data_IF_576803377900
#
_entry.id   IF_576803377900
#
_cell.length_a   1.000
_cell.length_b   1.000
_cell.length_c   1.000
_cell.angle_alpha   90.00
_cell.angle_beta   90.00
_cell.angle_gamma   90.00
#
_symmetry.space_group_name_H-M   'P 1'
#
loop_
_entity.id
_entity.type
_entity.pdbx_description
1 polymer ?
#
# COMPACT_ATOMS: atom_id res chain seq x y z
N UNK A 1 8.57 31.16 13.98
CA UNK A 1 7.16 31.07 14.09
C UNK A 1 6.46 29.91 12.96
N UNK A 2 5.71 28.90 13.79
CA UNK A 2 5.11 28.64 12.49
C UNK A 2 4.15 29.68 12.15
N UNK A 3 3.94 29.83 10.37
CA UNK A 3 2.61 30.63 10.17
C UNK A 3 1.44 29.88 10.53
N UNK A 4 0.25 30.70 11.60
CA UNK A 4 -0.30 29.93 11.86
C UNK A 4 -1.92 29.40 10.66
N UNK A 5 -2.13 28.44 10.56
CA UNK A 5 -2.98 28.36 9.32
C UNK A 5 -4.07 29.48 9.50
N UNK A 6 -4.17 30.07 8.56
CA UNK A 6 -5.41 31.01 8.14
C UNK A 6 -6.86 30.29 8.78
N UNK A 7 -7.04 29.22 8.87
CA UNK A 7 -7.96 28.64 9.63
C UNK A 7 -7.90 28.54 11.03
N UNK A 8 -8.61 28.85 11.82
CA UNK A 8 -8.60 28.72 13.35
C UNK A 8 -8.99 26.60 13.82
N UNK A 9 -8.61 25.82 12.62
CA UNK A 9 -8.69 24.93 12.79
C UNK A 9 -7.57 24.06 13.07
N UNK A 10 -7.31 23.37 14.45
CA UNK A 10 -6.18 22.92 14.74
C UNK A 10 -5.34 21.73 14.31
N UNK A 11 -6.14 20.88 13.07
CA UNK A 11 -6.14 19.88 12.40
C UNK A 11 -5.40 20.01 11.26
N UNK A 12 -5.77 21.17 10.42
CA UNK A 12 -4.99 21.57 9.56
C UNK A 12 -3.59 22.30 9.39
N UNK A 13 -3.13 21.99 8.61
CA UNK A 13 -1.46 22.28 8.22
C UNK A 13 -1.64 22.20 6.86
N UNK A 14 -1.48 24.13 6.93
CA UNK A 14 -1.03 24.51 5.35
C UNK A 14 0.43 24.42 4.85
N UNK A 15 0.73 23.21 4.38
CA UNK A 15 1.93 22.76 3.70
C UNK A 15 2.47 23.27 2.83
N UNK A 16 1.58 24.70 1.86
CA UNK A 16 2.21 25.21 0.80
C UNK A 16 3.11 26.63 1.55
N UNK A 17 1.84 26.81 2.71
CA UNK A 17 3.05 28.04 3.15
C UNK A 17 4.12 27.48 3.75
N UNK A 18 4.39 26.46 4.27
CA UNK A 18 5.51 26.19 4.88
C UNK A 18 6.70 26.26 4.43
N UNK A 19 7.26 27.16 5.41
CA UNK A 19 8.90 27.97 4.76
C UNK A 19 10.03 26.25 5.42
N UNK A 20 9.73 25.98 6.37
CA UNK A 20 10.53 24.90 7.47
C UNK A 20 9.68 23.85 7.48
N UNK A 21 10.39 22.64 7.62
CA UNK A 21 9.90 21.58 8.13
C UNK A 21 9.44 21.76 9.80
N UNK A 22 8.20 21.37 10.59
CA UNK A 22 8.51 22.08 11.77
C UNK A 22 8.89 20.07 12.68
N UNK A 23 8.99 20.53 13.43
CA UNK A 23 9.47 19.35 14.99
C UNK A 23 8.31 17.88 14.72
N UNK A 24 7.09 18.55 14.26
CA UNK A 24 5.97 17.25 14.43
C UNK A 24 6.38 16.93 12.97
N UNK A 25 6.76 17.45 12.30
CA UNK A 25 6.50 16.66 10.73
C UNK A 25 8.40 16.26 10.62
N UNK A 26 9.35 16.22 11.27
CA UNK A 26 10.61 15.84 11.66
C UNK A 26 10.94 14.58 11.86
N UNK A 27 10.92 13.48 11.43
CA UNK A 27 11.44 12.49 11.14
C UNK A 27 12.82 11.86 11.96
N UNK A 28 13.66 10.82 12.60
CA UNK A 28 14.72 10.63 12.76
C UNK A 28 14.53 9.26 11.64
N UNK A 29 15.94 9.24 11.92
CA UNK A 29 16.11 7.57 11.22
C UNK A 29 16.02 7.39 9.54
N UNK A 30 15.34 8.57 8.77
CA UNK A 30 15.28 8.38 7.69
C UNK A 30 16.39 7.87 6.49
N UNK A 31 17.92 8.33 6.99
CA UNK A 31 19.20 8.10 6.28
C UNK A 31 19.54 7.28 6.26
N UNK A 32 19.34 5.89 7.46
CA UNK A 32 19.97 4.97 8.44
C UNK A 32 20.50 3.51 7.64
N UNK A 33 20.02 3.93 6.24
CA UNK A 33 20.13 2.44 5.45
C UNK A 33 20.08 3.19 3.86
N UNK A 34 20.97 3.04 3.30
CA UNK A 34 21.39 3.37 2.18
C UNK A 34 20.09 3.41 0.89
N UNK A 35 19.85 4.41 -0.17
CA UNK A 35 18.96 4.37 -0.75
C UNK A 35 19.50 4.07 -2.53
N UNK A 36 18.94 2.94 -3.02
CA UNK A 36 19.64 2.74 -4.30
C UNK A 36 18.71 3.01 -5.84
N UNK A 37 18.85 2.89 -6.78
CA UNK A 37 17.98 3.15 -7.94
C UNK A 37 17.19 1.51 -8.42
N UNK A 38 15.58 1.34 -8.09
CA UNK A 38 15.57 0.11 -8.44
C UNK A 38 15.35 0.09 -10.40
N UNK A 39 15.40 1.49 -10.62
CA UNK A 39 14.94 1.13 -12.21
C UNK A 39 16.49 0.75 -12.69
N UNK A 40 17.92 0.65 -12.08
CA UNK A 40 18.71 0.49 -13.16
C UNK A 40 18.93 -1.00 -13.49
N UNK A 41 19.36 -1.68 -14.18
CA UNK A 41 19.95 -3.14 -14.60
C UNK A 41 20.94 -3.39 -13.49
N UNK A 42 20.43 -4.48 -12.64
CA UNK A 42 20.94 -5.57 -11.38
C UNK A 42 20.18 -6.01 -10.45
N UNK A 43 20.66 -6.46 -9.56
CA UNK A 43 20.20 -7.22 -8.26
C UNK A 43 18.94 -5.99 -7.98
N UNK A 44 18.94 -5.05 -7.78
CA UNK A 44 18.10 -4.18 -7.27
C UNK A 44 17.02 -3.97 -8.01
N UNK A 45 17.01 -4.07 -9.51
CA UNK A 45 15.95 -3.85 -10.57
C UNK A 45 14.64 -4.12 -10.15
N UNK A 46 13.86 -3.18 -9.77
CA UNK A 46 12.46 -3.36 -9.39
C UNK A 46 11.74 -4.69 -10.30
N UNK A 47 11.40 -5.70 -10.49
CA UNK A 47 10.54 -6.61 -11.22
C UNK A 47 9.42 -5.93 -11.99
N UNK A 48 9.63 -6.13 -13.44
CA UNK A 48 8.27 -5.61 -14.17
C UNK A 48 7.44 -7.26 -14.32
N UNK A 49 6.29 -7.09 -14.40
CA UNK A 49 5.26 -8.32 -15.30
C UNK A 49 4.56 -7.09 -16.15
N UNK A 50 4.59 -7.98 -17.16
CA UNK A 50 4.28 -7.36 -18.26
C UNK A 50 2.55 -8.26 -18.68
N UNK A 51 1.34 -7.61 -18.84
CA UNK A 51 0.53 -8.83 -19.35
C UNK A 51 -0.26 -8.34 -20.59
N UNK A 52 0.32 -7.32 -20.98
CA UNK A 52 0.00 -7.58 -22.88
C UNK A 52 0.74 -8.10 -23.76
N UNK A 53 1.73 -8.87 -23.06
CA UNK A 53 2.55 -9.89 -23.31
C UNK A 53 1.96 -11.24 -23.17
N UNK A 54 1.11 -10.72 -22.66
CA UNK A 54 0.10 -12.85 -21.89
C UNK A 54 -0.72 -13.10 -23.44
N UNK A 55 -0.51 -12.19 -24.66
CA UNK A 55 -1.58 -12.30 -25.20
C UNK A 55 -0.92 -13.22 -26.52
N UNK A 56 0.30 -13.44 -26.38
CA UNK A 56 1.56 -13.81 -27.63
C UNK A 56 2.65 -14.85 -26.28
N UNK A 57 2.81 -14.47 -25.32
CA UNK A 57 3.32 -15.33 -24.45
C UNK A 57 2.65 -16.66 -23.50
N UNK A 58 3.12 -17.81 -23.47
CA UNK A 58 2.15 -18.69 -22.79
C UNK A 58 2.07 -18.06 -21.23
N UNK A 59 0.84 -18.22 -21.39
CA UNK A 59 0.23 -17.82 -19.44
C UNK A 59 1.00 -18.36 -18.76
N UNK A 60 1.21 -19.58 -18.35
CA UNK A 60 2.32 -19.96 -17.42
C UNK A 60 3.83 -19.10 -17.44
N UNK A 61 4.21 -18.45 -18.90
CA UNK A 61 5.53 -17.28 -17.79
C UNK A 61 4.70 -16.11 -17.05
N UNK A 62 4.09 -15.96 -17.79
CA UNK A 62 3.25 -14.54 -16.97
C UNK A 62 3.14 -15.17 -15.36
N UNK A 63 2.53 -15.97 -15.06
CA UNK A 63 2.41 -16.71 -14.14
C UNK A 63 3.81 -16.77 -13.23
N UNK A 64 4.60 -17.57 -13.83
CA UNK A 64 5.81 -17.30 -13.21
C UNK A 64 6.54 -15.99 -12.84
N UNK A 65 6.29 -15.17 -13.81
CA UNK A 65 6.87 -13.38 -13.52
C UNK A 65 6.47 -13.44 -11.98
N UNK A 66 4.72 -13.38 -12.03
CA UNK A 66 4.18 -13.26 -10.74
C UNK A 66 4.69 -13.58 -9.63
N UNK A 67 5.11 -15.26 -9.87
CA UNK A 67 5.53 -15.82 -8.80
C UNK A 67 6.75 -15.60 -8.51
N UNK A 68 7.70 -14.81 -9.39
CA UNK A 68 9.35 -14.85 -8.95
C UNK A 68 9.12 -13.34 -8.05
N UNK A 69 8.40 -12.69 -9.19
CA UNK A 69 7.85 -10.92 -7.95
C UNK A 69 7.28 -11.20 -6.64
N UNK A 70 6.58 -11.94 -6.14
CA UNK A 70 5.72 -12.11 -5.47
C UNK A 70 6.63 -12.70 -4.43
N UNK A 71 7.41 -13.82 -4.47
CA UNK A 71 8.14 -14.78 -3.62
C UNK A 71 9.52 -13.69 -3.48
N UNK A 72 9.97 -12.95 -4.51
CA UNK A 72 11.14 -12.84 -4.52
C UNK A 72 11.15 -10.93 -3.54
N UNK A 73 10.42 -10.48 -4.28
CA UNK A 73 10.33 -8.70 -4.05
C UNK A 73 8.98 -8.50 -2.78
N UNK A 74 7.97 -8.97 -2.94
CA UNK A 74 6.74 -8.56 -2.66
C UNK A 74 5.98 -7.78 -3.16
N UNK A 75 6.39 -6.83 -4.29
CA UNK A 75 6.04 -5.92 -4.86
C UNK A 75 6.45 -5.74 -6.49
N UNK A 76 6.33 -5.42 -7.86
CA UNK A 76 6.09 -5.07 -8.51
C UNK A 76 6.01 -4.33 -9.36
N UNK A 77 6.29 -3.95 -10.59
CA UNK A 77 5.90 -2.75 -11.43
C UNK A 77 5.01 -3.44 -12.22
N UNK A 78 3.43 -3.36 -13.02
CA UNK A 78 2.59 -3.62 -13.79
C UNK A 78 2.51 -3.28 -14.72
N UNK A 79 2.63 -3.47 -15.94
CA UNK A 79 2.68 -3.18 -16.85
C UNK A 79 1.36 -3.85 -18.03
N UNK A 80 1.25 -3.60 -18.96
CA UNK A 80 0.23 -3.76 -20.24
C UNK A 80 -1.03 -4.38 -19.89
N UNK A 81 -1.47 -3.68 -18.30
CA UNK A 81 -2.82 -4.20 -17.78
C UNK A 81 -4.35 -3.97 -18.78
N UNK A 82 -4.12 -2.87 -19.49
CA UNK A 82 -5.10 -2.87 -20.17
C UNK A 82 -6.55 -1.36 -19.72
N UNK A 83 -5.74 -0.74 -18.77
CA UNK A 83 -6.35 0.04 -18.20
C UNK A 83 -6.00 1.06 -19.47
N UNK A 84 -7.23 2.24 -19.60
CA UNK A 84 -7.01 3.20 -20.49
C UNK A 84 -5.62 4.11 -20.28
N UNK A 85 -4.64 4.70 -21.00
CA UNK A 85 -3.69 5.70 -20.40
C UNK A 85 -4.87 7.01 -19.98
N UNK A 86 -5.72 6.96 -21.06
CA UNK A 86 -6.74 8.84 -20.63
C UNK A 86 -7.78 8.69 -19.54
N UNK A 87 -7.77 7.24 -18.78
CA UNK A 87 -8.37 7.05 -17.86
C UNK A 87 -7.52 7.39 -16.51
N UNK A 88 -6.50 6.93 -16.46
CA UNK A 88 -5.37 7.36 -15.85
C UNK A 88 -4.84 8.62 -15.36
N UNK A 89 -4.77 9.50 -16.51
CA UNK A 89 -4.61 10.62 -16.85
C UNK A 89 -5.73 11.65 -15.84
N UNK A 90 -7.08 11.15 -16.49
CA UNK A 90 -8.31 11.67 -15.90
C UNK A 90 -8.39 11.54 -14.30
N UNK A 91 -8.00 10.48 -13.52
CA UNK A 91 -7.59 9.93 -12.52
C UNK A 91 -6.64 11.18 -11.73
N UNK A 92 -5.45 11.12 -12.19
CA UNK A 92 -4.46 11.69 -11.47
C UNK A 92 -4.66 13.20 -11.45
N UNK A 93 -5.77 13.89 -12.27
CA UNK A 93 -5.98 15.37 -12.85
C UNK A 93 -7.32 15.91 -11.68
N UNK A 94 -8.29 14.53 -11.78
CA UNK A 94 -9.48 14.18 -10.67
C UNK A 94 -8.75 14.67 -9.15
N UNK A 95 -7.63 13.90 -8.59
CA UNK A 95 -7.33 14.12 -7.76
C UNK A 95 -6.35 15.36 -7.44
N UNK A 96 -5.84 15.59 -7.82
CA UNK A 96 -4.93 17.20 -7.95
C UNK A 96 -5.93 17.93 -7.71
N UNK A 97 -7.44 18.15 -8.57
CA UNK A 97 -8.33 19.28 -8.56
C UNK A 97 -8.68 19.21 -7.17
N UNK A 98 -9.40 18.31 -6.34
CA UNK A 98 -9.45 17.47 -5.24
C UNK A 98 -8.82 18.64 -3.84
N UNK A 99 -7.78 17.69 -4.23
CA UNK A 99 -6.52 18.53 -3.12
C UNK A 99 -6.11 20.05 -3.84
N UNK A 100 -6.57 20.73 -4.73
CA UNK A 100 -6.71 21.68 -4.79
C UNK A 100 -7.82 22.48 -4.16
N UNK A 101 -8.87 22.43 -3.88
CA UNK A 101 -10.16 22.74 -3.06
C UNK A 101 -9.53 23.12 -1.89
N UNK A 102 -10.35 25.01 -1.41
CA UNK A 102 -10.06 25.24 -0.11
C UNK A 102 -9.67 24.47 0.92
N UNK A 103 -9.26 24.94 1.97
CA UNK A 103 -9.18 24.20 2.87
C UNK A 103 -9.99 24.19 3.87
N UNK A 104 -11.29 24.67 4.35
CA UNK A 104 -12.58 24.57 4.61
C UNK A 104 -13.49 23.99 3.98
N UNK A 105 -13.41 23.37 2.29
CA UNK A 105 -14.05 22.50 1.62
C UNK A 105 -13.12 20.90 2.07
N UNK A 106 -11.97 20.92 1.96
CA UNK A 106 -11.49 20.05 2.64
C UNK A 106 -11.81 19.46 3.88
N UNK A 107 -11.94 20.04 5.03
CA UNK A 107 -12.00 20.19 6.41
C UNK A 107 -13.32 19.59 6.40
N UNK A 108 -14.33 20.06 5.86
CA UNK A 108 -15.38 19.54 6.16
C UNK A 108 -16.23 17.97 5.54
N UNK A 109 -14.66 17.08 5.30
CA UNK A 109 -14.62 15.83 5.40
C UNK A 109 -13.84 15.01 5.84
N UNK A 110 -12.97 15.74 7.17
CA UNK A 110 -12.38 14.91 7.86
C UNK A 110 -12.75 14.12 8.91
N UNK A 111 -11.72 12.74 8.68
CA UNK A 111 -12.50 11.55 9.27
C UNK A 111 -12.56 11.71 11.42
N UNK A 112 -13.52 11.63 11.50
CA UNK A 112 -14.25 11.33 12.57
C UNK A 112 -13.37 10.26 13.55
N UNK A 113 -13.19 10.27 14.83
CA UNK A 113 -12.89 9.10 15.63
C UNK A 113 -13.77 7.51 15.35
N UNK A 114 -12.58 6.89 14.56
CA UNK A 114 -12.94 5.33 14.39
C UNK A 114 -13.20 5.13 13.24
N UNK A 115 -13.62 6.58 12.65
CA UNK A 115 -13.75 6.75 10.49
C UNK A 115 -12.52 5.85 9.87
N UNK A 116 -12.57 5.19 9.46
CA UNK A 116 -12.37 4.39 8.11
C UNK A 116 -11.96 5.02 6.98
N UNK A 117 -13.15 6.24 6.56
CA UNK A 117 -13.15 6.85 5.33
C UNK A 117 -13.19 8.13 5.89
N UNK A 118 -12.84 9.13 5.36
CA UNK A 118 -12.58 10.89 4.78
C UNK A 118 -11.03 11.64 4.86
N UNK A 119 -10.83 12.74 4.61
CA UNK A 119 -9.79 13.75 4.67
C UNK A 119 -8.93 13.53 6.25
N UNK A 120 -8.31 13.37 5.65
CA UNK A 120 -6.76 13.53 6.99
C UNK A 120 -5.41 12.19 6.46
N UNK A 121 -4.79 12.52 7.29
CA UNK A 121 -2.91 11.38 6.80
C UNK A 121 -3.82 10.09 6.94
N UNK A 122 -3.32 8.89 6.02
CA UNK A 122 -3.69 7.82 6.27
C UNK A 122 -4.10 6.78 7.91
N UNK A 123 -4.74 6.62 8.13
CA UNK A 123 -5.07 5.69 9.46
C UNK A 123 -3.88 5.22 10.30
N UNK A 124 -3.13 4.77 9.12
CA UNK A 124 -2.08 3.96 9.93
C UNK A 124 -0.80 5.06 11.09
N UNK A 125 -0.80 6.71 9.98
CA UNK A 125 0.06 7.40 11.10
C UNK A 125 -0.62 8.02 12.70
N UNK A 126 -1.97 7.51 13.22
CA UNK A 126 -2.72 7.31 14.20
C UNK A 126 -1.12 6.16 15.03
N UNK A 127 -1.03 5.50 14.74
CA UNK A 127 0.54 4.81 15.92
C UNK A 127 1.69 5.62 15.62
N UNK A 128 1.68 7.00 15.28
CA UNK A 128 3.44 7.72 15.53
C UNK A 128 3.26 8.97 15.92
N UNK A 129 3.90 9.77 16.70
CA UNK A 129 3.74 10.78 17.77
C UNK A 129 4.37 11.71 16.38
N UNK A 130 4.86 11.48 15.26
CA UNK A 130 5.01 12.38 14.66
C UNK A 130 3.89 12.52 13.19
N UNK A 131 4.02 13.37 12.50
CA UNK A 131 3.27 13.95 10.99
C UNK A 131 3.57 13.66 10.02
N UNK A 132 2.86 12.93 8.82
CA UNK A 132 3.07 12.63 7.17
C UNK A 132 3.25 14.10 7.20
N UNK A 133 4.22 14.26 5.59
CA UNK A 133 4.15 15.17 5.18
C UNK A 133 3.23 14.91 3.89
N UNK A 134 2.24 15.00 3.80
CA UNK A 134 0.91 14.64 2.86
C UNK A 134 -0.30 14.65 3.48
N UNK A 135 -1.23 15.25 2.32
CA UNK A 135 -2.71 15.28 2.92
C UNK A 135 -3.11 13.75 1.97
N UNK A 136 -4.19 13.30 2.92
CA UNK A 136 -5.17 12.20 1.88
C UNK A 136 -6.23 12.10 1.95
N UNK A 137 -7.25 11.05 1.61
CA UNK A 137 -8.40 10.90 1.02
C UNK A 137 -8.55 9.46 1.30
N UNK A 138 -9.41 9.03 2.12
CA UNK A 138 -10.05 7.55 2.03
C UNK A 138 -11.50 7.56 2.01
N UNK A 139 -11.71 6.72 0.91
CA UNK A 139 -12.93 6.06 0.47
C UNK A 139 -13.02 4.75 -0.16
N UNK A 140 -14.88 3.90 0.33
CA UNK A 140 -15.13 2.98 -0.08
C UNK A 140 -15.41 3.31 -1.13
N UNK A 141 -15.09 2.30 -2.46
CA UNK A 141 -16.11 2.70 -4.03
C UNK A 141 -17.77 2.70 -3.87
N UNK A 142 -18.03 1.92 -2.89
CA UNK A 142 -19.37 1.72 -2.43
C UNK A 142 -20.23 3.41 -2.17
N UNK A 143 -19.16 3.59 -1.25
CA UNK A 143 -19.92 5.36 -1.08
C UNK A 143 -19.28 6.10 -1.37
N UNK A 144 -18.40 6.31 -2.46
CA UNK A 144 -18.34 7.53 -3.05
C UNK A 144 -18.96 8.48 -3.32
N UNK A 145 -19.93 8.52 -3.44
CA UNK A 145 -21.05 9.59 -3.95
C UNK A 145 -21.47 10.00 -2.19
N UNK A 146 -22.00 9.55 -1.70
CA UNK A 146 -22.18 9.65 -0.42
C UNK A 146 -20.91 10.58 0.26
N UNK A 147 -19.60 10.19 0.60
CA UNK A 147 -18.65 10.48 1.27
C UNK A 147 -18.12 12.06 0.67
N UNK A 148 -17.91 11.82 -0.91
CA UNK A 148 -17.69 13.38 -2.12
C UNK A 148 -19.14 14.37 -1.40
N UNK A 149 -19.77 13.78 -1.12
CA UNK A 149 -20.78 15.11 -0.79
C UNK A 149 -20.34 16.11 0.12
N UNK A 150 -19.17 15.43 1.17
CA UNK A 150 -19.01 16.58 2.20
C UNK A 150 -18.02 17.41 1.53
N UNK A 151 -16.76 17.45 0.60
CA UNK A 151 -16.37 18.32 -0.33
C UNK A 151 -16.87 19.15 -1.44
N UNK A 152 -18.07 18.60 -1.69
CA UNK A 152 -18.89 19.29 -2.47
C UNK A 152 -20.49 19.03 -2.52
N UNK A 153 -21.37 19.89 -1.42
CA UNK A 153 -22.05 19.98 -1.06
C UNK A 153 -23.32 20.32 -1.94
N UNK A 154 -23.69 20.77 -2.93
CA UNK A 154 -24.17 21.49 -3.78
C UNK A 154 -24.10 20.38 -5.25
N UNK A 155 -23.68 19.35 -5.55
CA UNK A 155 -23.31 18.67 -6.40
C UNK A 155 -23.12 18.82 -7.31
N UNK A 156 -22.27 19.86 -8.16
CA UNK A 156 -21.91 20.50 -8.94
C UNK A 156 -20.91 19.80 -10.24
N UNK A 157 -20.99 20.24 -11.04
CA UNK A 157 -20.12 19.59 -12.68
C UNK A 157 -18.49 18.90 -11.65
N UNK A 158 -17.78 19.79 -11.05
CA UNK A 158 -16.51 18.92 -10.22
C UNK A 158 -17.16 17.97 -9.31
N UNK A 159 -17.93 18.08 -8.84
CA UNK A 159 -18.91 16.49 -7.96
C UNK A 159 -19.06 15.31 -9.17
N UNK A 160 -19.39 15.42 -10.06
CA UNK A 160 -20.36 14.54 -10.43
C UNK A 160 -18.94 13.96 -11.59
N UNK A 161 -18.16 14.93 -11.87
CA UNK A 161 -17.01 14.52 -12.98
C UNK A 161 -16.30 13.55 -12.14
N UNK A 162 -15.39 14.49 -10.72
CA UNK A 162 -14.97 13.55 -10.02
C UNK A 162 -15.34 12.30 -10.03
N UNK A 163 -17.48 12.10 -9.27
CA UNK A 163 -17.44 10.75 -9.02
C UNK A 163 -17.17 9.52 -10.25
N UNK A 164 -17.76 10.23 -11.32
CA UNK A 164 -18.03 9.25 -12.94
C UNK A 164 -16.68 8.58 -13.10
N UNK A 165 -15.35 9.32 -12.77
CA UNK A 165 -14.22 8.97 -13.48
C UNK A 165 -13.59 7.84 -12.41
N UNK A 166 -14.13 8.58 -10.63
CA UNK A 166 -13.63 7.39 -9.98
C UNK A 166 -14.41 5.89 -10.09
N UNK A 167 -15.67 6.09 -10.03
CA UNK A 167 -16.17 4.80 -10.60
C UNK A 167 -16.27 4.29 -11.74
N UNK A 168 -15.82 4.52 -13.23
CA UNK A 168 -14.82 4.00 -14.14
C UNK A 168 -14.02 3.40 -13.87
N UNK A 169 -12.99 4.29 -13.28
CA UNK A 169 -11.79 3.84 -12.54
C UNK A 169 -12.01 2.53 -11.88
N UNK A 170 -12.44 2.52 -10.94
CA UNK A 170 -13.29 1.25 -9.93
C UNK A 170 -13.60 -0.06 -10.98
N UNK A 171 -14.40 0.03 -11.85
CA UNK A 171 -14.46 -1.26 -12.61
C UNK A 171 -13.21 -1.69 -13.58
N UNK A 172 -13.06 -1.03 -13.73
CA UNK A 172 -11.09 -1.04 -14.66
C UNK A 172 -10.90 -2.02 -13.69
N UNK A 173 -10.34 -1.32 -12.54
CA UNK A 173 -9.49 -1.78 -11.07
C UNK A 173 -10.28 -3.21 -10.73
N UNK A 174 -11.42 -3.40 -10.61
CA UNK A 174 -12.13 -4.40 -10.50
C UNK A 174 -11.76 -6.00 -11.34
N UNK A 175 -11.86 -5.49 -12.52
CA UNK A 175 -11.50 -6.82 -13.69
C UNK A 175 -9.98 -6.98 -13.90
N UNK A 176 -9.05 -5.68 -13.26
CA UNK A 176 -7.79 -6.02 -13.23
C UNK A 176 -7.43 -7.01 -11.83
N UNK A 177 -8.13 -6.69 -10.50
CA UNK A 177 -7.88 -7.28 -9.79
C UNK A 177 -7.98 -8.78 -9.54
N UNK A 178 -9.23 -9.48 -10.51
CA UNK A 178 -10.27 -10.85 -10.75
C UNK A 178 -8.92 -11.66 -11.29
N UNK A 179 -8.44 -10.67 -12.22
CA UNK A 179 -7.38 -11.53 -13.40
C UNK A 179 -6.21 -11.87 -12.63
N UNK A 180 -5.43 -10.39 -11.55
CA UNK A 180 -4.56 -10.60 -11.21
C UNK A 180 -4.46 -11.70 -10.00
N UNK A 181 -5.38 -11.97 -9.20
CA UNK A 181 -6.06 -13.16 -8.53
C UNK A 181 -5.70 -14.06 -8.61
N UNK A 182 -6.46 -14.43 -10.08
CA UNK A 182 -6.05 -15.39 -10.64
C UNK A 182 -4.72 -16.11 -11.25
N UNK A 183 -3.86 -15.09 -11.73
CA UNK A 183 -2.55 -15.56 -11.59
C UNK A 183 -1.80 -15.61 -10.52
N UNK A 184 -1.94 -15.11 -8.89
CA UNK A 184 -1.79 -15.56 -7.75
C UNK A 184 -1.85 -16.77 -7.67
N UNK A 185 -3.02 -17.10 -7.79
CA UNK A 185 -3.57 -18.32 -7.77
C UNK A 185 -3.21 -19.42 -8.22
N UNK A 186 -2.71 -19.12 -9.84
CA UNK A 186 -2.08 -20.53 -10.82
C UNK A 186 -0.93 -20.46 -10.06
N UNK A 187 -0.14 -19.57 -9.61
CA UNK A 187 1.20 -19.16 -8.84
C UNK A 187 0.85 -20.56 -7.81
N UNK A 188 0.41 -20.45 -7.07
CA UNK A 188 0.20 -21.16 -6.01
C UNK A 188 0.37 -22.80 -6.34
N UNK A 189 -0.02 -23.20 -7.73
CA UNK A 189 0.03 -24.42 -8.34
C UNK A 189 -1.73 -24.86 -8.41
N UNK A 190 -2.38 -24.13 -8.55
CA UNK A 190 -4.18 -24.07 -8.62
C UNK A 190 -4.29 -23.84 -10.05
N UNK A 191 -4.23 -25.21 -11.24
CA UNK A 191 -5.09 -25.64 -12.49
C UNK A 191 -6.04 -24.60 -12.91
N UNK A 192 -6.23 -24.43 -14.54
CA UNK A 192 -7.64 -23.59 -14.57
C UNK A 192 -8.70 -24.16 -14.17
N UNK A 193 -8.93 -25.51 -13.85
CA UNK A 193 -9.88 -25.90 -13.73
C UNK A 193 -10.09 -26.07 -11.88
N UNK A 194 -9.52 -25.78 -11.15
CA UNK A 194 -9.34 -25.75 -9.51
C UNK A 194 -9.66 -24.47 -9.89
N UNK A 195 -8.52 -23.32 -10.40
CA UNK A 195 -8.98 -21.97 -10.15
C UNK A 195 -10.93 -21.68 -10.47
N UNK A 196 -11.20 -22.01 -11.11
CA UNK A 196 -12.57 -21.80 -11.54
C UNK A 196 -13.18 -22.66 -10.63
N UNK A 197 -13.14 -23.86 -9.99
CA UNK A 197 -13.59 -24.60 -9.16
C UNK A 197 -13.41 -24.69 -7.31
N UNK A 198 -12.49 -23.83 -7.14
CA UNK A 198 -11.86 -23.97 -5.61
C UNK A 198 -13.36 -22.94 -5.18
N UNK A 199 -13.94 -23.56 -4.24
CA UNK A 199 -14.80 -22.44 -3.26
C UNK A 199 -14.10 -21.55 -2.37
N UNK A 200 -12.69 -21.83 -2.39
CA UNK A 200 -12.11 -20.64 -1.39
C UNK A 200 -11.80 -19.35 -2.21
N UNK A 201 -11.77 -19.77 -3.76
CA UNK A 201 -11.25 -18.87 -4.96
C UNK A 201 -12.17 -18.02 -5.20
N UNK A 202 -13.57 -18.31 -5.65
CA UNK A 202 -14.76 -18.07 -5.81
C UNK A 202 -15.01 -16.93 -4.72
N UNK A 203 -14.98 -17.30 -3.44
CA UNK A 203 -15.12 -16.89 -2.21
C UNK A 203 -14.71 -15.91 -1.98
N UNK A 204 -12.94 -15.65 -2.14
CA UNK A 204 -11.96 -14.72 -2.26
C UNK A 204 -12.36 -13.74 -3.62
N UNK A 205 -13.15 -13.97 -4.41
CA UNK A 205 -13.26 -13.00 -5.42
C UNK A 205 -14.25 -12.17 -5.53
N UNK A 206 -15.34 -12.87 -5.00
CA UNK A 206 -17.07 -12.17 -4.77
C UNK A 206 -16.80 -11.53 -3.78
N UNK A 207 -15.76 -11.91 -2.60
CA UNK A 207 -16.37 -11.20 -1.34
C UNK A 207 -15.14 -10.37 -0.95
N UNK A 208 -14.22 -9.81 -2.09
CA UNK A 208 -12.84 -9.14 -1.75
C UNK A 208 -13.67 -7.73 -2.13
N UNK A 209 -13.16 -6.77 -0.96
CA UNK A 209 -13.75 -5.41 -0.72
C UNK A 209 -12.51 -4.50 -0.98
N UNK A 210 -12.74 -3.61 -1.89
CA UNK A 210 -11.99 -2.05 -2.44
C UNK A 210 -11.83 -1.04 -1.65
N UNK A 211 -10.80 -0.88 -1.02
CA UNK A 211 -10.87 0.71 -0.63
C UNK A 211 -9.91 1.73 -1.07
N UNK A 212 -10.16 2.86 -1.77
CA UNK A 212 -9.26 4.08 -2.33
C UNK A 212 -8.35 4.96 -1.27
N UNK A 213 -7.28 5.22 -1.25
CA UNK A 213 -6.96 6.36 -0.74
C UNK A 213 -6.15 7.20 -1.55
N UNK A 214 -6.25 8.36 -1.78
CA UNK A 214 -5.72 9.08 -2.31
C UNK A 214 -5.00 9.85 -1.82
N UNK A 215 -3.57 10.24 -2.21
CA UNK A 215 -2.42 11.07 -1.34
C UNK A 215 -1.75 12.09 -2.01
N UNK A 216 -1.88 12.86 -1.62
CA UNK A 216 -1.34 14.48 -2.01
C UNK A 216 0.11 14.66 -1.45
N UNK A 217 1.20 14.75 -1.96
CA UNK A 217 2.70 15.01 -1.33
C UNK A 217 3.17 15.95 -2.04
N UNK A 218 2.88 17.49 -0.93
CA UNK A 218 3.50 18.43 -1.55
C UNK A 218 4.72 18.68 -1.23
N UNK A 219 5.45 19.97 -2.41
CA UNK A 219 7.20 19.95 -2.04
C UNK A 219 7.17 20.54 -0.93
N UNK A 220 8.42 19.91 -0.57
CA UNK A 220 9.05 20.29 1.08
C UNK A 220 10.04 20.58 1.07
N UNK A 221 10.23 21.96 1.84
CA UNK A 221 11.53 22.70 2.36
C UNK A 221 12.65 21.95 2.70
N UNK A 222 12.77 20.70 3.63
CA UNK A 222 13.99 20.20 3.27
C UNK A 222 13.29 18.56 3.94
N UNK A 223 13.63 17.92 2.42
CA UNK A 223 13.06 16.65 2.42
C UNK A 223 13.99 15.91 3.11
N UNK A 224 14.89 16.00 3.86
CA UNK A 224 15.71 15.04 4.28
C UNK A 224 15.48 15.18 5.70
N UNK A 225 14.56 15.88 6.39
CA UNK A 225 14.06 15.54 7.53
C UNK A 225 12.58 15.02 7.46
N UNK A 226 11.86 15.03 6.81
CA UNK A 226 10.38 15.14 6.48
C UNK A 226 10.15 13.57 5.49
N UNK A 227 8.97 12.59 5.99
CA UNK A 227 8.38 11.54 5.51
C UNK A 227 6.72 12.11 4.86
N UNK A 228 6.44 11.30 3.79
CA UNK A 228 5.05 11.35 3.05
C UNK A 228 4.13 10.37 3.67
N UNK A 229 4.76 9.28 3.46
CA UNK A 229 4.64 7.92 4.27
C UNK A 229 5.27 7.05 5.19
N UNK A 230 5.23 6.93 6.24
CA UNK A 230 5.99 5.89 6.85
C UNK A 230 6.60 4.36 6.64
N UNK A 231 7.54 4.33 6.52
CA UNK A 231 7.90 2.68 6.67
C UNK A 231 6.54 1.58 6.93
N UNK A 232 6.16 0.96 6.46
CA UNK A 232 5.16 -0.15 6.77
C UNK A 232 4.65 -1.10 5.87
N UNK A 233 4.10 -2.31 6.19
CA UNK A 233 3.27 -2.94 5.22
C UNK A 233 2.15 -2.62 4.96
N UNK A 234 1.30 -3.14 3.96
CA UNK A 234 -0.05 -3.20 3.50
C UNK A 234 -0.80 -4.42 4.38
N UNK A 235 -1.87 -4.30 5.28
CA UNK A 235 -2.32 -5.12 5.66
C UNK A 235 -3.71 -6.11 4.89
N UNK A 236 -4.19 -5.81 3.55
CA UNK A 236 -4.78 -6.13 3.03
C UNK A 236 -3.90 -7.63 2.40
N UNK A 237 -4.77 -8.11 0.65
CA UNK A 237 -4.53 -8.87 0.36
C UNK A 237 -3.15 -8.44 -0.55
N UNK A 238 -3.59 -7.39 -1.34
CA UNK A 238 -2.42 -7.09 -2.35
C UNK A 238 -3.28 -5.72 -2.44
N UNK A 239 -2.37 -4.57 -3.05
CA UNK A 239 -2.14 -3.06 -3.44
C UNK A 239 -2.10 -2.72 -4.89
N UNK A 240 -2.39 -1.99 -5.50
CA UNK A 240 -2.59 -1.62 -6.83
C UNK A 240 -1.60 0.16 -6.18
N UNK A 241 -0.94 0.53 -6.71
CA UNK A 241 -0.34 1.90 -6.30
C UNK A 241 -0.28 2.80 -7.87
N UNK A 242 -1.06 3.54 -8.41
CA UNK A 242 -1.18 4.27 -9.21
C UNK A 242 -0.24 6.23 -8.68
N UNK A 243 0.90 6.52 -9.43
CA UNK A 243 1.52 6.87 -8.92
C UNK A 243 2.00 7.94 -10.24
N UNK A 244 1.83 9.34 -10.19
CA UNK A 244 2.42 10.57 -10.79
C UNK A 244 3.94 10.02 -10.86
N UNK A 245 4.58 10.96 -12.12
CA UNK A 245 5.56 10.98 -12.67
C UNK A 245 7.05 11.35 -11.98
N UNK A 246 6.33 11.87 -10.55
CA UNK A 246 7.00 12.64 -9.68
C UNK A 246 7.54 10.85 -8.71
N UNK A 247 8.67 10.73 -8.62
CA UNK A 247 9.73 9.44 -7.80
C UNK A 247 9.47 9.97 -6.43
N UNK A 248 9.12 8.72 -5.31
CA UNK A 248 8.78 8.65 -4.13
C UNK A 248 8.60 7.49 -3.27
N UNK A 249 7.92 6.61 -4.25
CA UNK A 249 7.76 4.96 -2.83
C UNK A 249 9.25 4.64 -3.48
N UNK A 250 9.43 3.88 -2.10
CA UNK A 250 10.63 3.31 -1.58
C UNK A 250 10.05 1.89 -1.51
N UNK A 251 10.87 0.75 -1.95
CA UNK A 251 10.65 -0.52 -1.11
C UNK A 251 12.05 -0.89 0.05
N UNK A 252 11.94 -1.79 0.62
CA UNK A 252 13.27 -2.32 1.55
C UNK A 252 13.38 -3.58 1.01
N UNK A 253 14.68 -3.55 0.99
CA UNK A 253 14.83 -4.87 0.85
C UNK A 253 16.62 -5.58 1.98
N UNK A 254 16.36 -6.58 2.38
CA UNK A 254 17.22 -7.02 3.78
C UNK A 254 18.47 -7.50 2.66
N UNK A 255 19.87 -7.94 3.18
CA UNK A 255 20.77 -8.49 2.89
C UNK A 255 21.52 -7.93 1.53
N UNK A 256 22.14 -6.67 2.01
CA UNK A 256 22.14 -5.49 2.76
C UNK A 256 20.59 -5.00 2.76
N UNK A 257 20.39 -4.60 4.64
CA UNK A 257 19.46 -3.50 3.96
C UNK A 257 19.64 -2.33 3.55
N UNK A 258 18.68 -1.91 2.77
CA UNK A 258 18.84 -0.87 1.80
C UNK A 258 16.79 -0.32 1.12
N UNK A 259 16.97 0.40 1.25
CA UNK A 259 15.78 1.06 0.46
C UNK A 259 15.84 1.18 -1.48
N UNK A 260 14.99 0.44 -1.81
CA UNK A 260 14.90 0.45 -3.44
C UNK A 260 14.14 1.62 -4.03
N UNK A 261 14.83 2.58 -4.55
CA UNK A 261 13.56 3.58 -5.29
C UNK A 261 12.82 3.00 -6.15
N UNK A 262 11.55 3.19 -5.99
CA UNK A 262 10.80 2.22 -7.18
C UNK A 262 10.26 3.31 -8.48
N UNK A 263 11.15 2.96 -9.67
CA UNK A 263 11.14 4.34 -10.97
C UNK A 263 9.43 4.13 -11.16
N UNK A 264 9.50 5.87 -11.64
CA UNK A 264 7.71 6.16 -12.20
C UNK A 264 7.70 5.80 -13.54
N UNK A 265 7.12 4.82 -13.87
CA UNK A 265 7.01 4.28 -15.40
C UNK A 265 5.68 4.86 -15.77
N UNK A 266 5.47 5.46 -16.81
CA UNK A 266 4.22 6.11 -17.28
C UNK A 266 2.97 4.95 -17.48
N UNK A 267 1.84 4.98 -17.15
CA UNK A 267 0.83 4.19 -16.96
C UNK A 267 0.73 2.95 -15.88
N UNK A 268 2.04 2.57 -15.49
CA UNK A 268 2.37 1.60 -14.76
C UNK A 268 2.11 1.67 -12.84
N UNK A 269 1.20 0.47 -12.63
CA UNK A 269 0.89 0.18 -11.58
C UNK A 269 1.69 -0.48 -10.78
N UNK A 270 2.29 -0.22 -9.22
CA UNK A 270 3.16 -0.52 -8.39
C UNK A 270 2.16 -1.81 -7.81
N UNK A 271 2.30 -3.20 -8.42
CA UNK A 271 1.83 -3.98 -7.34
C UNK A 271 2.59 -4.32 -5.84
N UNK A 272 1.49 -3.92 -4.67
CA UNK A 272 2.20 -4.55 -3.06
C UNK A 272 1.65 -6.13 -2.99
N UNK A 273 2.17 -6.96 -2.40
CA UNK A 273 1.70 -7.55 -1.84
C UNK A 273 1.39 -7.49 -0.29
N UNK A 274 0.09 -7.70 0.69
CA UNK A 274 -0.19 -7.08 1.61
C UNK A 274 -0.11 -8.57 3.07
N UNK A 275 -0.09 -8.31 4.11
CA UNK A 275 0.43 -9.06 5.55
C UNK A 275 -0.63 -10.39 5.31
N UNK A 276 -2.05 -9.91 5.22
CA UNK A 276 -3.47 -10.78 5.15
C UNK A 276 -3.15 -11.90 3.85
N UNK A 277 -2.43 -11.73 2.73
CA UNK A 277 -2.16 -12.55 1.64
C UNK A 277 -0.59 -13.26 1.74
N UNK A 278 -0.10 -12.56 2.77
CA UNK A 278 1.43 -13.61 2.84
C UNK A 278 0.48 -14.15 3.58
N UNK A 279 -0.31 -14.27 5.00
CA UNK A 279 -0.97 -15.61 5.39
C UNK A 279 -1.12 -16.55 4.87
N UNK A 280 -2.40 -15.83 3.71
CA UNK A 280 -3.46 -16.58 2.93
C UNK A 280 -2.46 -17.80 2.07
N UNK A 281 -1.31 -17.25 1.83
CA UNK A 281 -0.22 -18.15 0.71
C UNK A 281 0.49 -18.70 1.81
N UNK A 282 0.28 -18.84 2.77
CA UNK A 282 1.61 -19.83 3.67
C UNK A 282 2.66 -18.98 4.33
N UNK A 283 3.23 -17.70 4.01
CA UNK A 283 4.14 -16.95 3.92
C UNK A 283 4.97 -17.29 2.85
N UNK A 284 4.42 -18.05 1.33
CA UNK A 284 5.52 -18.05 0.27
C UNK A 284 5.31 -16.36 -0.88
N UNK A 285 3.99 -15.67 -0.29
CA UNK A 285 4.22 -14.51 -1.18
C UNK A 285 4.37 -13.14 -0.33
N UNK A 286 5.34 -12.67 -0.17
CA UNK A 286 5.89 -11.45 0.67
C UNK A 286 5.82 -10.69 1.07
N UNK A 287 5.23 -9.70 2.26
CA UNK A 287 5.16 -8.55 2.36
C UNK A 287 5.87 -7.60 2.49
N UNK A 288 6.10 -6.52 1.61
CA UNK A 288 6.81 -5.82 1.64
C UNK A 288 7.20 -4.54 2.48
N UNK A 289 7.83 -3.80 2.99
CA UNK A 289 7.76 -2.64 4.14
C UNK A 289 8.19 -1.72 2.74
N UNK A 290 7.65 -0.49 2.80
CA UNK A 290 7.37 0.51 1.63
C UNK A 290 7.24 1.55 2.66
N UNK A 291 7.82 2.61 1.99
CA UNK A 291 7.71 4.07 2.71
C UNK A 291 7.51 5.61 0.85
N UNK A 292 6.62 6.56 1.69
CA UNK A 292 7.19 7.61 0.68
C UNK A 292 7.70 8.47 1.02
N UNK A 293 8.85 8.70 0.06
CA UNK A 293 9.49 10.18 0.37
C UNK A 293 9.06 11.40 -0.10
N UNK A 294 9.55 12.32 0.46
CA UNK A 294 9.16 13.85 -0.13
C UNK A 294 10.56 14.23 -1.02
N UNK A 295 9.95 15.32 -1.77
CA UNK A 295 11.05 16.02 -2.77
C UNK A 295 10.57 17.77 -2.50
N UNK A 296 11.76 18.63 -2.69
CA UNK A 296 12.20 19.77 -2.64
C UNK A 296 11.43 20.92 -3.85
N UNK A 297 11.12 20.10 -5.22
CA UNK A 297 10.70 20.19 -6.55
C UNK A 297 9.45 20.31 -7.04
N UNK A 298 8.50 19.53 -6.85
CA UNK A 298 7.79 18.95 -7.13
C UNK A 298 6.76 18.29 -6.51
N UNK A 299 5.54 18.90 -6.80
CA UNK A 299 4.55 18.25 -5.63
C UNK A 299 4.15 16.35 -6.70
N UNK A 300 3.49 15.17 -5.40
CA UNK A 300 3.37 14.48 -6.40
C UNK A 300 1.98 13.86 -5.68
N UNK A 301 1.52 12.73 -6.25
CA UNK A 301 0.43 12.23 -6.17
C UNK A 301 0.42 10.96 -6.16
N UNK A 302 -0.68 10.00 -5.73
CA UNK A 302 -0.55 8.50 -5.51
C UNK A 302 -2.25 8.09 -5.29
N UNK A 303 -2.33 7.17 -5.78
CA UNK A 303 -3.90 6.91 -5.25
C UNK A 303 -3.60 4.67 -5.44
N UNK A 304 -3.58 4.65 -3.18
CA UNK A 304 -3.81 3.53 -3.27
C UNK A 304 -4.65 2.56 -3.30
N UNK A 305 -5.39 1.59 -4.56
CA UNK A 305 -6.01 0.82 -4.66
C UNK A 305 -6.04 -0.17 -3.39
N UNK A 306 -6.56 -0.72 -2.49
CA UNK A 306 -6.70 -1.47 -1.46
C UNK A 306 -7.27 -2.65 -1.68
N UNK A 307 -6.69 -3.86 -1.63
CA UNK A 307 -7.58 -5.40 -1.75
C UNK A 307 -7.68 -5.85 -0.62
N UNK A 308 -8.91 -6.82 -0.30
CA UNK A 308 -8.66 -7.36 0.92
C UNK A 308 -9.99 -8.05 1.49
N UNK A 309 -10.13 -8.85 2.32
CA UNK A 309 -11.59 -9.67 3.12
C UNK A 309 -12.41 -8.71 3.16
N UNK A 310 -13.49 -9.48 3.64
CA UNK A 310 -14.92 -8.47 4.31
C UNK A 310 -14.25 -8.72 5.58
N UNK A 311 -14.42 -7.01 6.52
CA UNK A 311 -14.13 -7.65 8.14
C UNK A 311 -13.97 -8.96 8.88
N UNK A 312 -15.20 -9.42 8.10
CA UNK A 312 -15.95 -10.83 9.41
C UNK A 312 -15.28 -12.15 8.85
N UNK A 313 -14.45 -11.73 7.58
CA UNK A 313 -14.07 -13.57 7.34
C UNK A 313 -12.69 -13.66 7.61
N UNK A 314 -12.57 -14.65 8.27
CA UNK A 314 -11.26 -15.93 8.42
C UNK A 314 -10.33 -15.94 7.23
N UNK A 315 -8.80 -15.64 7.39
CA UNK A 315 -7.84 -15.52 6.63
C UNK A 315 -7.42 -16.39 7.07
N UNK A 316 -6.39 -17.26 6.28
CA UNK A 316 -6.04 -19.23 7.05
C UNK A 316 -5.21 -19.48 5.60
N UNK A 317 -4.09 -19.65 5.72
CA UNK A 317 -3.39 -20.64 5.26
C UNK A 317 -3.92 -21.40 4.02
N UNK A 318 -4.19 -21.10 2.63
CA UNK A 318 -4.78 -22.05 1.61
C UNK A 318 -4.20 -23.54 1.42
N UNK A 319 -4.66 -24.29 1.40
CA UNK A 319 -4.41 -25.52 1.87
C UNK A 319 -3.05 -26.45 0.60
N UNK A 320 -3.38 -25.72 -0.33
CA UNK A 320 -2.43 -25.72 -1.63
C UNK A 320 -1.01 -24.66 -1.67
N UNK A 321 -1.00 -23.61 -0.70
CA UNK A 321 0.13 -23.22 0.19
C UNK A 321 0.88 -23.83 0.76
N UNK A 322 0.08 -24.79 1.34
CA UNK A 322 0.96 -25.71 2.82
C UNK A 322 1.67 -26.64 2.06
N UNK A 323 3.17 -26.73 1.72
CA UNK A 323 3.49 -28.05 1.56
C UNK A 323 3.26 -29.00 1.81
N UNK A 324 3.10 -30.46 1.04
CA UNK A 324 2.82 -31.47 1.15
C UNK A 324 3.78 -32.15 3.28
N UNK A 325 2.64 -32.66 3.88
CA UNK A 325 3.81 -32.94 4.92
C UNK A 325 3.95 -31.79 6.25
N UNK A 326 3.37 -30.87 5.57
CA UNK A 326 3.87 -29.26 6.77
C UNK A 326 2.11 -29.21 7.35
N UNK A 327 2.51 -28.24 8.47
CA UNK A 327 1.61 -27.66 9.18
C UNK A 327 1.02 -26.44 8.91
N UNK A 328 0.25 -25.65 8.41
CA UNK A 328 0.08 -24.29 8.24
C UNK A 328 1.11 -23.46 8.98
N UNK A 329 1.81 -22.34 8.69
CA UNK A 329 2.54 -21.37 9.38
C UNK A 329 2.07 -20.21 10.04
N UNK A 330 0.98 -19.91 9.82
CA UNK A 330 -0.25 -19.07 10.62
C UNK A 330 -1.21 -19.36 11.09
N UNK A 331 -1.85 -18.73 11.89
CA UNK A 331 -3.54 -18.83 12.31
C UNK A 331 -4.17 -18.42 11.83
N UNK A 332 -5.65 -18.52 11.73
CA UNK A 332 -6.92 -18.16 11.30
C UNK A 332 -6.76 -16.47 11.97
N UNK A 333 -6.92 -15.59 11.29
CA UNK A 333 -6.98 -14.01 11.69
C UNK A 333 -8.43 -13.59 10.44
N UNK A 334 -9.01 -12.71 11.26
CA UNK A 334 -10.11 -11.65 10.70
C UNK A 334 -9.16 -10.31 10.59
N UNK A 335 -9.47 -9.46 9.61
CA UNK A 335 -8.66 -8.31 9.47
C UNK A 335 -8.78 -7.15 10.24
N UNK A 336 -9.70 -7.04 11.42
CA UNK A 336 -10.15 -6.53 12.55
C UNK A 336 -8.61 -7.19 14.24
N UNK A 337 -8.75 -8.41 14.35
CA UNK A 337 -8.04 -9.26 14.94
C UNK A 337 -6.62 -8.52 14.21
N UNK A 338 -6.00 -9.30 13.15
CA UNK A 338 -4.78 -8.57 12.66
C UNK A 338 -4.63 -7.26 12.86
N UNK A 339 -5.86 -5.95 12.31
CA UNK A 339 -4.83 -5.16 13.44
C UNK A 339 -5.00 -4.54 14.49
N UNK A 340 -5.51 -4.98 15.67
CA UNK A 340 -5.21 -5.23 16.86
C UNK A 340 -3.89 -5.71 17.01
N UNK A 341 -3.32 -6.73 16.82
CA UNK A 341 -1.86 -7.20 16.19
C UNK A 341 -1.13 -6.50 15.73
N UNK A 342 -1.14 -5.97 14.94
CA UNK A 342 -0.41 -5.16 14.04
C UNK A 342 -0.19 -3.49 14.92
N UNK A 343 -1.19 -3.12 15.78
CA UNK A 343 -1.14 -2.17 16.53
C UNK A 343 -0.19 -2.72 18.18
N UNK A 344 -0.59 -3.38 18.46
CA UNK A 344 0.50 -4.18 19.42
C UNK A 344 2.38 -4.09 18.99
N UNK A 345 2.21 -4.50 17.70
CA UNK A 345 3.86 -4.97 17.24
C UNK A 345 4.39 -3.68 17.10
N UNK A 346 3.47 -2.18 15.87
CA UNK A 346 4.11 -1.29 16.56
C UNK A 346 4.88 -0.79 17.78
N UNK A 347 3.71 -1.02 18.97
CA UNK A 347 4.36 -0.51 20.37
C UNK A 347 5.14 -1.32 20.93
N UNK A 348 6.01 -2.04 20.06
CA UNK A 348 6.84 -3.19 21.23
C UNK A 348 8.05 -3.79 20.20
N UNK A 349 8.10 -2.54 19.24
CA UNK A 349 8.97 -3.22 17.91
C UNK A 349 9.15 -4.91 17.64
N UNK A 350 7.84 -5.35 17.65
CA UNK A 350 8.01 -6.77 16.89
C UNK A 350 7.17 -6.94 15.72
N UNK A 351 7.61 -8.23 15.42
CA UNK A 351 6.77 -7.90 13.46
C UNK A 351 5.08 -8.84 13.99
N UNK A 352 4.56 -7.97 13.56
CA UNK A 352 3.17 -8.37 13.28
C UNK A 352 2.87 -9.88 12.91
N UNK A 353 3.46 -10.16 11.56
CA UNK A 353 3.29 -11.34 11.19
C UNK A 353 3.92 -11.93 11.70
N UNK A 354 4.99 -12.31 12.74
CA UNK A 354 5.62 -13.27 13.68
C UNK A 354 4.82 -13.35 15.14
N UNK A 355 3.92 -12.82 15.66
CA UNK A 355 2.89 -12.52 16.72
C UNK A 355 2.12 -13.17 15.91
N UNK A 356 1.17 -14.08 14.71
CA UNK A 356 0.50 -14.83 14.48
C UNK A 356 1.05 -16.00 13.57
N UNK A 357 2.48 -16.12 13.71
CA UNK A 357 2.92 -17.75 13.41
C UNK A 357 2.50 -18.65 14.18
N UNK A 358 2.83 -19.62 13.89
CA UNK A 358 2.16 -20.87 14.69
C UNK A 358 3.57 -21.47 14.93
N UNK A 359 4.09 -22.17 16.50
CA UNK A 359 5.05 -22.18 17.05
C UNK A 359 6.22 -23.31 16.10
N UNK A 360 5.63 -24.37 15.36
CA UNK A 360 6.38 -25.42 14.59
C UNK A 360 7.03 -24.20 13.65
N UNK A 361 6.23 -23.21 13.22
CA UNK A 361 7.10 -22.25 11.82
C UNK A 361 7.66 -21.36 12.64
N UNK A 362 7.74 -20.92 14.13
CA UNK A 362 8.78 -19.62 14.59
C UNK A 362 10.00 -20.81 14.90
N UNK A 363 9.79 -21.98 15.15
CA UNK A 363 11.33 -22.80 15.51
C UNK A 363 12.03 -22.65 14.26
N UNK A 364 11.16 -22.59 12.94
CA UNK A 364 11.97 -23.14 11.64
C UNK A 364 12.52 -21.69 11.51
N UNK A 365 12.07 -20.61 11.25
CA UNK A 365 12.35 -19.08 11.21
C UNK A 365 13.56 -18.91 11.97
N UNK A 366 13.83 -19.06 13.16
CA UNK A 366 14.85 -19.39 13.96
C UNK A 366 16.10 -20.10 13.37
N UNK A 367 15.83 -21.07 12.79
CA UNK A 367 17.31 -22.05 11.80
C UNK A 367 17.86 -21.63 10.22
N UNK A 368 16.63 -20.77 10.03
CA UNK A 368 16.66 -20.38 8.88
C UNK A 368 17.81 -18.90 8.96
N UNK A 369 17.60 -18.37 9.85
CA UNK A 369 17.86 -17.15 9.98
C UNK A 369 19.69 -17.23 9.83
N UNK A 370 20.24 -18.61 9.94
CA UNK A 370 21.71 -18.94 9.77
C UNK A 370 21.78 -19.64 8.06
N UNK A 371 20.93 -19.23 7.21
CA UNK A 371 20.86 -19.92 6.23
C UNK A 371 19.59 -19.08 5.01
N UNK A 372 20.91 -17.49 4.97
CA UNK A 372 19.87 -16.76 3.98
C UNK A 372 18.73 -16.31 3.82
N UNK A 373 17.71 -16.35 4.89
CA UNK A 373 16.60 -15.73 4.81
C UNK A 373 16.19 -14.41 6.32
N UNK A 374 17.11 -14.04 6.60
CA UNK A 374 17.07 -13.32 7.68
C UNK A 374 15.74 -12.38 7.99
N UNK A 375 15.13 -13.17 8.96
CA UNK A 375 13.95 -12.10 9.88
C UNK A 375 13.63 -11.09 9.77
N UNK A 376 12.58 -10.31 9.45
CA UNK A 376 13.01 -8.80 9.24
C UNK A 376 12.95 -8.27 10.76
N UNK A 377 13.69 -7.51 11.21
CA UNK A 377 14.06 -7.03 11.92
C UNK A 377 13.19 -5.41 11.45
N UNK A 378 11.91 -5.15 11.89
CA UNK A 378 11.08 -4.02 11.70
C UNK A 378 12.96 -2.70 11.12
N UNK A 379 12.70 -2.05 10.02
CA UNK A 379 13.95 -0.97 9.85
C UNK A 379 13.75 -0.45 11.13
N UNK A 380 14.96 -0.07 11.79
CA UNK A 380 15.43 0.57 12.57
C UNK A 380 15.01 2.07 12.84
N UNK A 381 14.17 2.65 12.24
CA UNK A 381 13.21 3.71 12.91
C UNK A 381 12.14 3.86 14.22
N UNK A 382 11.98 2.43 14.66
CA UNK A 382 11.11 2.06 15.49
C UNK A 382 11.68 2.33 17.27
N UNK A 383 13.31 1.85 16.85
CA UNK A 383 13.80 2.09 18.81
C UNK A 383 14.33 3.29 19.28
N UNK A 384 14.45 4.00 18.79
CA UNK A 384 14.68 5.82 19.11
C UNK A 384 13.40 6.87 19.21
N UNK A 385 12.35 5.89 18.92
CA UNK A 385 11.15 6.77 19.17
C UNK A 385 10.32 7.01 20.71
N UNK A 386 11.14 6.31 21.68
CA UNK A 386 10.30 5.80 22.77
C UNK A 386 11.61 6.41 24.18
N UNK A 387 12.74 6.76 23.64
CA UNK A 387 13.28 7.18 24.44
C UNK A 387 14.17 8.84 24.35
N UNK A 388 13.32 9.36 24.37
CA UNK A 388 13.45 10.91 24.63
C UNK A 388 12.48 11.93 25.14
N UNK A 389 12.36 11.63 26.56
CA UNK A 389 11.75 12.66 27.62
C UNK A 389 10.44 12.90 26.90
#
# INVERSE_FOLDING_TARGET
MPTPSHLANPRYFDFRAARRVPETHAWPGLHDHPVVDGGAPGPDAVPVVDLAGAADEPRAAVVAQVARAAEQWGAFLLTGHGVPAELLARVEDRIATMFALPADDKMRAVRGPGDACGYGSPPISSFFSKCMWSEGYTFSPANLRADLRKLWPKAGDDYTSFCDVMEEFHKHMRALADKLLELFLMALGLTDEQVGGVEAERRIAETMTATMHLNWYPRCPDPRRALGLIAHTDSGFFTFVLQSLVPGLQLFRHAPDRWVAVPAVPGAFVVNVGDLFHILTNGRFHSVYHRAVVNRDLDRISLGYFLGPPPHAKVAPLREAVPPGRTPAYRAVTWPEYMGVRKKAFTTGASALKMVALAAAAAAADLDDDAGAGAAAEPVVHQQLLVSS
#
